data_IF_139413008101
#
_entry.id   IF_139413008101
#
_cell.length_a   1.000
_cell.length_b   1.000
_cell.length_c   1.000
_cell.angle_alpha   90.00
_cell.angle_beta   90.00
_cell.angle_gamma   90.00
#
_symmetry.space_group_name_H-M   'P 1'
#
loop_
_entity.id
_entity.type
_entity.pdbx_description
1 polymer ?
#
# COMPACT_ATOMS: atom_id res chain seq x y z
N UNK A 1 12.24 20.90 -1.76
CA UNK A 1 10.91 20.96 -2.65
C UNK A 1 11.17 19.86 -2.92
N UNK A 2 11.04 18.15 -2.81
CA UNK A 2 10.63 17.50 -3.33
C UNK A 2 10.42 17.63 -4.97
N UNK A 3 11.86 17.29 -5.98
CA UNK A 3 11.17 17.10 -7.06
C UNK A 3 10.33 16.46 -7.87
N UNK A 4 9.53 16.88 -9.15
CA UNK A 4 8.68 15.75 -9.38
C UNK A 4 9.24 14.01 -9.56
N UNK A 5 8.50 13.12 -9.52
CA UNK A 5 9.24 11.75 -9.58
C UNK A 5 9.42 11.38 -11.20
N UNK A 6 9.70 10.38 -10.94
CA UNK A 6 10.12 9.82 -12.60
C UNK A 6 9.39 9.74 -13.49
N UNK A 7 9.50 10.65 -14.49
CA UNK A 7 8.13 10.15 -15.53
C UNK A 7 8.23 9.03 -16.29
N UNK A 8 9.26 8.21 -16.46
CA UNK A 8 9.15 7.02 -17.03
C UNK A 8 10.27 5.91 -16.35
N UNK A 9 10.13 4.87 -16.45
CA UNK A 9 10.66 3.90 -15.86
C UNK A 9 12.11 3.33 -16.38
N UNK A 10 12.94 3.59 -15.82
CA UNK A 10 14.42 2.88 -16.64
C UNK A 10 14.84 1.31 -16.62
N UNK A 11 15.04 1.18 -17.28
CA UNK A 11 15.33 -0.84 -17.64
C UNK A 11 15.66 -1.26 -16.89
N UNK A 12 16.83 -0.78 -15.74
CA UNK A 12 17.46 -1.61 -15.09
C UNK A 12 16.90 -1.20 -13.27
N UNK A 13 16.09 -0.57 -13.04
CA UNK A 13 15.23 0.07 -12.21
C UNK A 13 14.72 -1.04 -11.24
N UNK A 14 14.64 -0.77 -10.02
CA UNK A 14 13.85 -1.50 -9.05
C UNK A 14 13.43 0.02 -8.27
N UNK A 15 11.72 -0.46 -8.77
CA UNK A 15 10.98 1.16 -8.13
C UNK A 15 10.36 -0.06 -6.92
N UNK A 16 10.27 0.85 -5.62
CA UNK A 16 9.35 0.67 -4.39
C UNK A 16 8.59 1.57 -4.22
N UNK A 17 7.04 1.05 -3.71
CA UNK A 17 6.64 2.36 -2.98
C UNK A 17 6.85 1.73 -1.00
N UNK A 18 7.50 2.41 -0.21
CA UNK A 18 7.21 2.44 1.12
C UNK A 18 6.13 2.39 2.13
N UNK A 19 5.44 2.31 2.43
CA UNK A 19 4.17 2.39 2.97
C UNK A 19 4.09 1.94 4.13
N UNK A 20 3.66 3.25 5.82
CA UNK A 20 3.45 2.54 6.67
C UNK A 20 1.70 2.50 6.86
N UNK A 21 1.69 1.14 7.34
CA UNK A 21 0.60 0.21 6.98
C UNK A 21 0.64 -0.81 8.73
N UNK A 22 -1.03 -0.91 8.90
CA UNK A 22 -1.47 -1.92 9.73
C UNK A 22 -2.08 -1.45 10.83
N UNK A 23 -2.18 -0.10 11.19
CA UNK A 23 -3.27 0.24 12.48
C UNK A 23 -3.59 1.31 11.50
N UNK A 24 -3.38 1.66 10.55
CA UNK A 24 -4.01 3.06 10.11
C UNK A 24 -5.60 2.91 9.67
N UNK A 25 -6.32 2.06 9.63
CA UNK A 25 -7.67 1.59 9.64
C UNK A 25 -8.68 2.05 10.98
N UNK A 26 -7.74 2.10 12.29
CA UNK A 26 -7.62 2.56 13.47
C UNK A 26 -8.40 3.49 13.75
N UNK A 27 -9.04 3.87 14.38
CA UNK A 27 -9.41 5.70 14.61
C UNK A 27 -8.80 6.07 15.66
N UNK A 28 -8.34 5.14 16.85
CA UNK A 28 -7.32 5.84 17.90
C UNK A 28 -6.40 5.87 17.48
N UNK A 29 -5.47 5.47 16.17
CA UNK A 29 -4.32 5.34 15.96
C UNK A 29 -3.93 6.83 15.12
N UNK A 30 -4.83 7.57 14.49
CA UNK A 30 -4.80 8.94 14.16
C UNK A 30 -4.98 10.15 15.16
N UNK A 31 -5.56 9.50 16.30
CA UNK A 31 -6.29 10.48 17.29
C UNK A 31 -4.90 10.56 18.46
N UNK A 32 -3.64 9.65 18.76
CA UNK A 32 -2.72 9.50 19.59
C UNK A 32 -1.50 9.03 18.84
N UNK A 33 -1.37 7.76 18.51
CA UNK A 33 -0.13 6.95 18.34
C UNK A 33 0.56 7.73 16.88
N UNK A 34 -0.30 8.23 15.17
CA UNK A 34 0.26 7.99 14.75
C UNK A 34 1.12 10.17 14.66
N UNK A 35 0.31 10.83 15.53
CA UNK A 35 1.27 11.98 15.74
C UNK A 35 2.43 12.22 16.19
N UNK A 36 2.68 11.33 17.13
CA UNK A 36 4.34 10.62 17.63
C UNK A 36 4.93 9.94 16.13
N UNK A 37 4.61 9.37 15.69
CA UNK A 37 5.73 9.29 14.42
C UNK A 37 5.60 10.37 13.01
N UNK A 38 4.48 11.41 13.39
CA UNK A 38 4.19 12.38 12.35
C UNK A 38 5.40 13.34 13.10
N UNK A 39 5.45 13.60 14.36
CA UNK A 39 6.10 14.43 14.96
C UNK A 39 8.15 14.10 14.29
N UNK A 40 8.04 13.15 13.45
CA UNK A 40 9.51 13.36 13.20
C UNK A 40 9.92 14.22 12.18
N UNK A 41 11.25 14.96 12.36
CA UNK A 41 11.85 16.18 11.86
C UNK A 41 12.11 15.90 10.20
N UNK A 42 12.85 14.53 10.09
CA UNK A 42 12.37 13.82 8.71
C UNK A 42 11.67 13.64 7.85
N UNK A 43 10.41 14.13 8.37
CA UNK A 43 9.35 13.97 7.96
C UNK A 43 9.20 14.67 6.17
N UNK A 44 8.68 14.23 5.56
CA UNK A 44 8.79 14.74 3.76
C UNK A 44 9.99 14.73 3.50
N UNK A 45 11.06 14.17 3.93
CA UNK A 45 12.42 14.24 3.04
C UNK A 45 12.40 13.16 2.04
N UNK A 46 11.87 11.98 2.53
CA UNK A 46 11.41 10.69 1.11
C UNK A 46 10.21 10.33 1.29
N UNK A 47 9.79 9.98 0.00
CA UNK A 47 8.38 9.75 0.16
C UNK A 47 8.01 8.41 0.83
N UNK A 48 6.50 8.49 1.44
CA UNK A 48 5.95 7.60 2.18
C UNK A 48 4.67 7.35 2.01
N UNK A 49 3.86 6.26 1.61
CA UNK A 49 2.43 5.99 2.17
C UNK A 49 2.09 6.36 3.63
N UNK A 50 0.88 6.31 3.68
CA UNK A 50 0.14 6.16 4.96
C UNK A 50 -1.21 5.31 4.65
N UNK A 51 -1.31 4.51 5.39
CA UNK A 51 -2.64 3.70 4.87
C UNK A 51 -3.27 4.35 6.54
N UNK A 52 -4.59 5.01 5.62
CA UNK A 52 -5.70 6.24 6.53
C UNK A 52 -6.79 5.76 6.36
N UNK A 53 -7.37 5.49 7.67
CA UNK A 53 -9.14 5.28 7.50
C UNK A 53 -9.99 6.17 7.02
N UNK A 54 -10.45 5.90 6.22
CA UNK A 54 -11.37 7.05 5.35
C UNK A 54 -12.71 7.40 6.22
N UNK A 55 -13.17 6.77 7.25
CA UNK A 55 -14.34 6.90 7.74
C UNK A 55 -14.10 8.22 9.16
N UNK A 56 -12.58 8.69 9.48
CA UNK A 56 -12.04 9.65 9.81
C UNK A 56 -13.19 11.05 9.43
N UNK A 57 -13.52 10.71 8.20
CA UNK A 57 -14.11 12.32 7.58
C UNK A 57 -15.28 12.57 8.08
N UNK A 58 -15.89 11.72 9.02
CA UNK A 58 -17.40 11.29 9.89
C UNK A 58 -16.48 11.34 11.47
N UNK A 59 -16.04 10.18 11.80
CA UNK A 59 -15.84 10.30 12.92
C UNK A 59 -14.70 11.17 14.01
N UNK A 60 -13.47 12.01 13.13
CA UNK A 60 -13.05 12.45 13.64
C UNK A 60 -12.67 14.12 12.28
N UNK A 61 -13.25 14.31 11.84
CA UNK A 61 -13.36 15.48 10.90
C UNK A 61 -11.93 16.34 11.08
N UNK A 62 -11.64 17.13 12.55
CA UNK A 62 -10.76 18.05 12.54
C UNK A 62 -9.58 17.31 12.80
N UNK A 63 -9.35 15.81 13.13
CA UNK A 63 -7.64 15.40 13.21
C UNK A 63 -7.69 15.13 11.81
N UNK A 64 -8.35 14.68 10.28
CA UNK A 64 -8.42 14.49 9.57
C UNK A 64 -7.86 15.68 8.89
N UNK A 65 -8.52 16.70 8.75
CA UNK A 65 -7.94 17.92 8.21
C UNK A 65 -6.68 18.79 8.74
N UNK A 66 -6.42 18.00 10.04
CA UNK A 66 -5.32 18.48 10.12
C UNK A 66 -3.81 17.78 9.31
N UNK A 67 -3.90 16.59 9.57
CA UNK A 67 -3.35 15.72 8.67
C UNK A 67 -3.23 16.30 7.50
N UNK A 68 -4.06 16.30 6.57
CA UNK A 68 -4.54 16.72 4.97
C UNK A 68 -3.35 18.31 4.81
N UNK A 69 -3.73 19.48 6.10
CA UNK A 69 -3.03 20.70 5.45
C UNK A 69 -1.76 20.50 6.22
N UNK A 70 -1.14 19.51 7.01
CA UNK A 70 -0.11 19.21 7.61
C UNK A 70 1.04 18.57 6.92
N UNK A 71 0.57 17.69 5.81
CA UNK A 71 1.22 16.90 4.40
C UNK A 71 1.75 17.67 3.91
N UNK A 72 3.22 17.08 3.70
CA UNK A 72 3.99 17.36 2.20
C UNK A 72 3.55 16.45 1.12
N UNK A 73 4.62 17.54 0.45
CA UNK A 73 4.68 16.13 -0.93
C UNK A 73 5.09 14.65 -1.07
N UNK A 74 5.54 14.53 0.02
CA UNK A 74 5.73 13.40 -0.34
C UNK A 74 4.89 12.21 1.01
N UNK A 75 4.09 13.14 1.93
CA UNK A 75 3.07 12.32 2.50
C UNK A 75 2.06 11.98 1.34
N UNK A 76 1.79 10.07 1.11
CA UNK A 76 0.75 10.16 0.31
C UNK A 76 -0.13 9.37 1.24
N UNK A 77 -1.51 9.96 0.95
CA UNK A 77 -2.58 8.89 1.88
C UNK A 77 -3.13 8.11 0.66
N UNK A 78 -3.59 6.71 1.66
CA UNK A 78 -4.83 6.03 0.62
C UNK A 78 -5.50 5.04 1.43
N UNK A 79 -6.37 4.89 0.62
CA UNK A 79 -7.65 4.05 2.04
C UNK A 79 -7.36 2.83 3.10
N UNK A 80 -7.11 2.61 4.10
CA UNK A 80 -6.76 2.07 4.87
C UNK A 80 -7.55 0.52 4.88
N UNK A 81 -6.53 -0.21 5.24
CA UNK A 81 -7.33 -1.71 4.97
C UNK A 81 -8.89 -2.17 5.43
N UNK A 82 -9.57 -2.60 4.76
CA UNK A 82 -9.86 -2.97 3.38
C UNK A 82 -10.36 -2.24 2.63
N UNK A 83 -10.45 -1.06 2.74
CA UNK A 83 -11.05 0.39 2.04
C UNK A 83 -12.07 1.19 3.24
N UNK A 84 -13.21 1.15 3.41
CA UNK A 84 -14.08 1.39 4.14
C UNK A 84 -14.04 1.14 5.83
N UNK A 85 -13.36 0.11 6.06
CA UNK A 85 -13.32 -0.60 7.22
C UNK A 85 -12.66 -1.74 7.06
N UNK A 86 -11.88 -2.07 8.20
CA UNK A 86 -11.42 -3.49 8.40
C UNK A 86 -12.16 -4.68 8.34
N UNK A 87 -11.68 -5.59 7.40
CA UNK A 87 -11.94 -6.76 7.49
C UNK A 87 -11.33 -8.11 6.63
N UNK A 88 -11.57 -9.22 6.61
CA UNK A 88 -10.71 -9.83 5.19
C UNK A 88 -11.77 -9.89 4.00
N UNK A 89 -11.09 -9.78 3.16
CA UNK A 89 -11.62 -9.43 1.87
C UNK A 89 -12.13 -10.70 1.40
N UNK A 90 -11.42 -12.11 1.42
CA UNK A 90 -11.60 -13.35 1.05
C UNK A 90 -13.22 -13.95 1.80
N UNK A 91 -13.49 -13.50 2.83
CA UNK A 91 -14.33 -14.24 3.37
C UNK A 91 -15.59 -13.43 4.07
N UNK A 92 -15.51 -12.02 3.40
CA UNK A 92 -16.60 -10.95 3.38
C UNK A 92 -17.90 -11.12 2.83
N UNK A 93 -18.60 -11.26 4.25
CA UNK A 93 -20.25 -11.63 3.20
C UNK A 93 -20.42 -13.01 2.76
N UNK A 94 -19.37 -13.85 3.07
CA UNK A 94 -19.57 -15.30 3.06
C UNK A 94 -20.86 -15.86 3.68
N UNK A 95 -21.21 -15.52 4.50
CA UNK A 95 -22.12 -16.08 5.85
C UNK A 95 -23.38 -15.35 4.74
N UNK A 96 -23.19 -14.47 4.36
CA UNK A 96 -24.68 -14.42 3.58
C UNK A 96 -25.12 -14.73 2.09
N UNK A 97 -26.40 -14.95 1.72
CA UNK A 97 -27.10 -16.07 1.48
C UNK A 97 -27.42 -15.29 -0.34
N UNK A 98 -26.91 -15.51 -1.39
CA UNK A 98 -27.22 -15.22 -2.88
C UNK A 98 -27.10 -13.77 -2.75
N UNK A 99 -28.61 -13.01 -3.15
CA UNK A 99 -28.84 -11.85 -3.69
C UNK A 99 -28.01 -11.13 -3.03
N UNK A 100 -28.55 -11.50 -1.25
CA UNK A 100 -27.84 -10.22 -0.08
C UNK A 100 -26.48 -10.18 -0.21
N UNK A 101 -25.42 -11.37 -0.36
CA UNK A 101 -23.92 -11.65 -0.46
C UNK A 101 -23.34 -10.81 -1.57
N UNK A 102 -23.94 -10.35 -2.94
CA UNK A 102 -24.47 -9.67 -3.87
C UNK A 102 -23.93 -8.42 -3.74
N UNK A 103 -25.47 -8.16 -2.77
CA UNK A 103 -25.64 -6.23 -2.48
C UNK A 103 -24.64 -5.69 -1.58
N UNK A 104 -24.06 -6.96 -0.53
CA UNK A 104 -23.43 -6.28 0.39
C UNK A 104 -21.78 -5.81 -0.17
N UNK A 105 -21.58 -7.18 -1.32
CA UNK A 105 -20.17 -6.64 -2.05
C UNK A 105 -20.25 -5.72 -2.79
N UNK A 106 -21.04 -5.25 -3.54
CA UNK A 106 -21.54 -4.06 -4.43
C UNK A 106 -21.59 -2.66 -3.75
N UNK A 107 -22.63 -2.75 -2.62
CA UNK A 107 -22.26 -1.79 -1.50
C UNK A 107 -21.04 -1.13 -1.04
N UNK A 108 -20.65 -1.47 -0.64
CA UNK A 108 -19.24 -1.88 0.39
C UNK A 108 -18.64 -1.13 -0.83
N UNK A 109 -18.28 -1.78 -2.08
CA UNK A 109 -17.38 -1.35 -2.48
C UNK A 109 -17.62 0.14 -3.49
N UNK A 110 -19.37 0.02 -3.48
CA UNK A 110 -19.53 1.90 -4.43
C UNK A 110 -19.34 2.83 -2.43
N UNK A 111 -19.32 2.26 -1.49
CA UNK A 111 -19.00 3.41 -0.37
C UNK A 111 -17.63 3.70 -0.40
N UNK A 112 -16.94 2.35 -0.43
CA UNK A 112 -15.11 2.45 -0.25
C UNK A 112 -15.30 3.67 -1.45
N UNK A 113 -15.36 3.62 -2.76
CA UNK A 113 -15.28 4.15 -3.53
C UNK A 113 -15.58 5.88 -3.35
N UNK A 114 -16.95 6.11 -3.18
CA UNK A 114 -17.75 7.47 -2.09
C UNK A 114 -16.37 8.28 -1.36
N UNK A 115 -16.11 7.35 -0.44
CA UNK A 115 -15.31 8.05 0.79
C UNK A 115 -13.86 8.37 -0.20
N UNK A 116 -13.54 7.41 -0.76
CA UNK A 116 -12.03 7.83 -1.65
C UNK A 116 -11.86 8.87 -2.05
N UNK A 117 -13.05 9.50 -3.18
CA UNK A 117 -13.42 10.40 -3.82
C UNK A 117 -13.37 11.72 -3.28
N UNK A 118 -14.28 11.83 -1.91
CA UNK A 118 -14.64 12.70 -0.90
C UNK A 118 -13.17 13.31 -0.20
N UNK A 119 -12.51 12.50 0.01
CA UNK A 119 -11.22 12.37 0.26
C UNK A 119 -9.89 12.91 -0.64
N UNK A 120 -10.18 12.67 -1.90
CA UNK A 120 -8.72 12.52 -2.48
C UNK A 120 -8.51 11.84 -2.83
N UNK A 121 -8.57 10.48 -2.28
CA UNK A 121 -7.31 9.35 -1.89
C UNK A 121 -7.82 8.11 -3.28
N UNK A 122 -6.44 7.92 -4.20
CA UNK A 122 -6.48 7.48 -5.28
C UNK A 122 -6.09 6.12 -5.16
N UNK A 123 -5.98 5.26 -3.75
CA UNK A 123 -5.50 3.99 -3.33
C UNK A 123 -6.23 3.66 -2.61
N UNK A 124 -6.55 2.17 -2.47
CA UNK A 124 -6.89 1.45 -1.40
C UNK A 124 -6.12 0.12 -1.05
N UNK A 125 -5.83 -0.06 0.31
CA UNK A 125 -5.49 -1.27 0.44
C UNK A 125 -6.25 -2.40 1.06
N UNK A 126 -6.35 -3.21 0.80
CA UNK A 126 -6.96 -4.78 1.09
C UNK A 126 -6.38 -6.15 1.46
N UNK A 127 -6.90 -6.45 2.69
CA UNK A 127 -6.71 -7.24 3.52
C UNK A 127 -7.54 -8.46 3.30
N UNK A 128 -5.95 -9.46 2.67
CA UNK A 128 -6.63 -10.83 1.90
C UNK A 128 -6.04 -12.22 2.74
N UNK A 129 -6.53 -12.00 4.00
CA UNK A 129 -5.91 -13.53 4.55
C UNK A 129 -4.79 -13.32 5.43
N UNK A 130 -4.38 -14.24 6.09
CA UNK A 130 -2.96 -14.32 7.05
C UNK A 130 -2.00 -15.03 5.80
N UNK A 131 -0.48 -14.89 6.39
CA UNK A 131 0.33 -14.63 5.85
C UNK A 131 0.52 -15.89 4.67
N UNK A 132 0.13 -17.21 5.33
CA UNK A 132 0.35 -18.84 5.19
C UNK A 132 -0.78 -19.15 4.55
N UNK A 133 -2.15 -18.56 4.35
CA UNK A 133 -3.03 -19.02 4.23
C UNK A 133 -3.79 -19.07 2.82
N UNK A 134 -4.90 -20.27 2.59
CA UNK A 134 -5.16 -20.66 1.24
C UNK A 134 -5.46 -19.04 1.09
N UNK A 135 -5.71 -18.77 -0.55
CA UNK A 135 -5.95 -17.89 -0.54
C UNK A 135 -7.31 -18.49 -1.94
N UNK A 136 -8.55 -18.21 -0.62
CA UNK A 136 -9.90 -18.67 -1.50
C UNK A 136 -9.89 -18.07 -2.77
N UNK A 137 -10.93 -18.78 -3.77
CA UNK A 137 -11.48 -18.14 -4.98
C UNK A 137 -12.02 -16.47 -4.64
N UNK A 138 -12.01 -15.69 -5.86
CA UNK A 138 -12.29 -14.51 -5.81
C UNK A 138 -13.59 -14.48 -5.36
N UNK A 139 -14.29 -13.13 -4.52
CA UNK A 139 -15.54 -13.18 -4.83
C UNK A 139 -15.65 -12.14 -4.89
N UNK A 140 -15.37 -11.01 -6.11
CA UNK A 140 -15.42 -10.36 -6.72
C UNK A 140 -14.90 -9.07 -6.43
N UNK A 141 -14.85 -8.80 -4.84
CA UNK A 141 -14.65 -7.63 -4.11
C UNK A 141 -13.57 -6.95 -4.61
N UNK A 142 -12.46 -7.19 -5.00
CA UNK A 142 -11.07 -6.82 -5.23
C UNK A 142 -11.54 -5.89 -7.01
N UNK A 143 -12.38 -6.29 -7.75
CA UNK A 143 -13.00 -6.02 -8.98
C UNK A 143 -13.76 -4.94 -8.69
N UNK A 144 -14.71 -5.32 -7.81
CA UNK A 144 -15.69 -3.91 -7.80
C UNK A 144 -14.66 -2.71 -7.13
N UNK A 145 -13.66 -2.77 -6.17
CA UNK A 145 -13.08 -1.93 -6.02
C UNK A 145 -12.53 -1.23 -6.64
N UNK A 146 -11.81 -1.83 -7.44
CA UNK A 146 -10.90 -1.20 -8.79
C UNK A 146 -11.34 -0.51 -9.97
N UNK A 147 -13.31 -1.28 -10.44
CA UNK A 147 -13.88 -0.54 -10.63
C UNK A 147 -14.57 1.13 -10.39
N UNK A 148 -14.43 1.30 -9.11
CA UNK A 148 -14.87 2.53 -8.45
C UNK A 148 -14.12 3.88 -8.94
N UNK A 149 -14.64 5.27 -9.28
CA UNK A 149 -14.23 5.86 -9.69
C UNK A 149 -13.73 7.04 -9.24
N UNK A 150 -12.27 7.41 -9.43
CA UNK A 150 -10.91 7.51 -8.81
C UNK A 150 -10.08 6.75 -7.78
N UNK A 151 -10.57 5.54 -8.20
CA UNK A 151 -9.35 4.26 -7.43
C UNK A 151 -8.19 4.33 -9.15
N UNK A 152 -7.19 4.06 -8.26
CA UNK A 152 -5.96 4.54 -9.61
C UNK A 152 -4.94 3.52 -9.01
N UNK A 153 -4.87 2.76 -7.74
CA UNK A 153 -4.19 1.66 -7.72
C UNK A 153 -4.74 1.14 -5.97
N UNK A 154 -4.52 -0.84 -6.22
CA UNK A 154 -4.98 -1.23 -5.14
C UNK A 154 -3.69 -1.54 -4.91
N UNK A 155 -3.50 -1.81 -3.45
CA UNK A 155 -2.56 -2.42 -2.25
C UNK A 155 -2.92 -3.85 -1.90
N UNK A 156 -2.45 -4.82 -2.30
CA UNK A 156 -2.70 -5.99 -1.53
C UNK A 156 -2.27 -6.64 -0.29
N UNK A 157 -2.62 -7.20 0.49
CA UNK A 157 -2.14 -7.88 1.89
C UNK A 157 -1.85 -6.89 2.78
N UNK A 158 -1.92 -7.40 3.97
CA UNK A 158 -1.73 -6.84 5.23
C UNK A 158 0.40 -7.50 5.55
N UNK A 159 0.53 -7.23 4.63
CA UNK A 159 2.31 -7.61 4.48
C UNK A 159 2.04 -8.80 3.35
N UNK A 160 3.44 -9.28 3.18
CA UNK A 160 3.81 -10.36 2.38
C UNK A 160 3.18 -11.74 2.16
N UNK A 161 2.75 -12.34 1.35
CA UNK A 161 1.28 -13.27 1.36
C UNK A 161 2.85 -14.46 0.79
N UNK A 162 2.71 -15.44 1.52
CA UNK A 162 3.56 -16.67 1.46
C UNK A 162 3.86 -17.04 -0.66
N UNK A 163 2.40 -17.05 -0.81
CA UNK A 163 1.80 -17.88 -1.75
C UNK A 163 1.66 -16.80 -3.12
N UNK A 164 2.59 -15.48 -3.20
CA UNK A 164 2.29 -14.81 -3.86
C UNK A 164 3.96 -14.64 -4.28
N UNK A 165 4.07 -15.00 -5.68
CA UNK A 165 5.52 -15.17 -6.53
C UNK A 165 6.28 -13.62 -6.75
N UNK A 166 7.24 -12.76 -6.32
CA UNK A 166 7.60 -11.45 -6.16
C UNK A 166 7.56 -11.20 -7.97
N UNK A 167 7.68 -12.26 -8.73
CA UNK A 167 7.46 -12.04 -10.30
C UNK A 167 6.05 -11.73 -10.83
N UNK A 168 5.12 -11.78 -10.07
CA UNK A 168 3.97 -11.59 -10.46
C UNK A 168 3.32 -10.60 -9.43
N UNK A 169 3.55 -10.25 -8.85
CA UNK A 169 2.92 -9.47 -7.05
C UNK A 169 2.46 -7.99 -7.70
N UNK A 170 2.69 -7.52 -8.91
CA UNK A 170 2.63 -6.28 -9.44
C UNK A 170 1.77 -6.67 -11.18
N UNK A 171 0.35 -6.52 -11.60
CA UNK A 171 -0.65 -6.87 -12.44
C UNK A 171 -1.55 -5.79 -12.64
N UNK A 172 -1.93 -5.74 -14.05
CA UNK A 172 -2.89 -4.49 -14.55
C UNK A 172 -4.04 -5.40 -14.34
N UNK A 173 -5.41 -4.94 -13.10
CA UNK A 173 -6.35 -5.28 -13.19
C UNK A 173 -7.42 -4.52 -13.83
N UNK A 174 -7.50 -4.66 -15.46
CA UNK A 174 -8.21 -3.97 -16.24
C UNK A 174 -6.76 -2.15 -16.80
N UNK A 175 -7.33 -1.67 -16.36
CA UNK A 175 -6.92 -0.20 -16.33
C UNK A 175 -6.32 0.13 -14.69
N UNK A 176 -6.46 -0.67 -14.02
CA UNK A 176 -6.22 -0.44 -12.18
C UNK A 176 -4.92 -1.00 -11.99
N UNK A 177 -3.93 -0.93 -11.87
CA UNK A 177 -2.44 -1.54 -11.14
C UNK A 177 -2.45 -1.67 -9.28
N UNK A 178 -2.40 -3.09 -9.78
CA UNK A 178 -2.46 -4.14 -8.50
C UNK A 178 -1.17 -4.08 -7.61
N UNK A 179 -0.72 -3.93 -6.82
CA UNK A 179 0.22 -4.30 -6.18
C UNK A 179 -0.02 -5.42 -4.94
N UNK A 180 0.50 -6.49 -4.64
CA UNK A 180 1.10 -7.36 -3.59
C UNK A 180 2.38 -6.68 -2.48
N UNK A 181 1.71 -6.39 -1.44
CA UNK A 181 3.57 -6.08 -0.66
C UNK A 181 3.71 -7.14 -0.66
N UNK A 182 5.26 -6.44 -0.40
CA UNK A 182 6.23 -7.78 -0.27
C UNK A 182 7.36 -7.87 0.72
N UNK A 183 7.11 -7.24 1.55
CA UNK A 183 7.45 -7.12 2.64
C UNK A 183 6.40 -7.42 3.99
N UNK A 184 6.92 -8.06 5.46
CA UNK A 184 6.36 -8.16 5.96
C UNK A 184 6.92 -7.58 7.42
N UNK A 185 6.26 -7.41 8.60
CA UNK A 185 7.05 -7.29 10.07
C UNK A 185 7.52 -7.86 10.95
N UNK A 186 8.42 -8.17 11.58
CA UNK A 186 8.54 -8.66 13.08
C UNK A 186 7.55 -9.03 13.92
N UNK A 187 7.14 -10.59 14.09
CA UNK A 187 5.74 -10.54 15.05
C UNK A 187 6.52 -10.32 16.41
N UNK A 188 6.18 -10.09 16.99
CA UNK A 188 5.71 -9.97 18.72
C UNK A 188 5.00 -10.38 19.50
N UNK A 189 5.32 -10.49 20.66
CA UNK A 189 4.48 -11.69 21.54
C UNK A 189 3.82 -10.51 22.63
N UNK A 190 4.68 -9.53 22.97
CA UNK A 190 4.35 -8.32 23.92
C UNK A 190 4.28 -6.82 23.35
N UNK A 191 3.86 -5.65 24.06
CA UNK A 191 3.92 -4.65 23.30
C UNK A 191 5.28 -3.95 24.09
N UNK A 192 6.05 -4.13 25.24
CA UNK A 192 7.56 -4.38 25.92
C UNK A 192 8.58 -4.63 24.20
N UNK A 193 8.08 -5.62 23.65
CA UNK A 193 9.47 -6.16 22.39
C UNK A 193 8.63 -4.70 21.42
N UNK A 194 7.52 -4.36 21.41
CA UNK A 194 7.77 -3.29 20.06
C UNK A 194 8.68 -2.14 21.28
N UNK A 195 8.31 -1.70 21.76
CA UNK A 195 9.51 -0.80 22.59
C UNK A 195 10.84 -0.97 22.64
N UNK A 196 10.97 -1.95 22.53
CA UNK A 196 12.75 -2.30 22.30
C UNK A 196 13.47 -2.47 21.16
N UNK A 197 12.47 -2.19 19.97
CA UNK A 197 13.14 -2.39 18.57
C UNK A 197 14.03 -1.14 18.19
N UNK A 198 15.19 -1.78 17.98
CA UNK A 198 16.44 -0.81 17.46
C UNK A 198 16.13 -0.36 16.15
N UNK A 199 16.54 0.78 15.56
CA UNK A 199 16.64 1.05 14.39
C UNK A 199 17.48 0.76 13.30
N UNK A 200 18.72 0.18 13.96
CA UNK A 200 20.19 -0.61 13.01
C UNK A 200 19.37 -2.06 13.07
N UNK A 201 18.77 -2.82 13.75
CA UNK A 201 18.34 -4.34 13.64
C UNK A 201 17.13 -3.95 12.62
N UNK A 202 15.85 -3.49 13.00
CA UNK A 202 14.93 -3.35 12.60
C UNK A 202 15.48 -2.98 10.58
N UNK A 203 16.11 -2.07 10.40
CA UNK A 203 16.32 -1.98 9.30
C UNK A 203 17.41 -2.21 8.09
N UNK A 204 18.05 -3.47 9.36
CA UNK A 204 18.51 -4.27 8.64
C UNK A 204 17.75 -5.38 8.32
N UNK A 205 17.16 -6.17 9.11
CA UNK A 205 16.10 -7.18 8.96
C UNK A 205 14.99 -6.28 7.74
N UNK A 206 14.76 -5.52 7.29
CA UNK A 206 13.20 -5.14 6.65
C UNK A 206 14.63 -4.81 5.19
N UNK A 207 16.06 -4.41 5.41
CA UNK A 207 16.46 -4.06 4.18
C UNK A 207 17.00 -5.91 2.98
N UNK A 208 17.02 -6.72 3.97
CA UNK A 208 17.27 -7.97 3.74
C UNK A 208 15.75 -8.81 3.19
N UNK A 209 14.85 -8.42 3.66
CA UNK A 209 13.46 -8.89 3.17
C UNK A 209 12.92 -8.27 2.26
N UNK A 210 13.45 -6.75 1.64
CA UNK A 210 13.11 -6.23 0.58
C UNK A 210 13.73 -6.80 -0.56
N UNK A 211 15.45 -6.84 -0.74
CA UNK A 211 16.17 -7.44 -1.54
C UNK A 211 16.28 -9.20 -1.43
N UNK A 212 15.76 -9.79 -0.78
CA UNK A 212 15.08 -11.18 -0.65
C UNK A 212 13.87 -11.71 -1.70
N UNK A 213 13.20 -10.62 -1.44
CA UNK A 213 11.62 -10.79 -2.05
C UNK A 213 11.81 -9.44 -3.40
N UNK A 214 12.66 -8.78 -4.13
CA UNK A 214 12.51 -8.06 -4.98
C UNK A 214 11.86 -8.83 -6.29
N UNK A 215 10.97 -7.99 -7.09
CA UNK A 215 10.98 -8.87 -8.35
C UNK A 215 12.28 -9.15 -9.08
N UNK A 216 12.36 -10.29 -9.83
CA UNK A 216 13.94 -10.67 -10.92
C UNK A 216 14.18 -9.84 -11.99
N UNK A 217 12.42 -9.91 -12.95
CA UNK A 217 12.38 -9.08 -13.82
C UNK A 217 12.52 -7.50 -13.40
N UNK A 218 12.95 -6.48 -14.61
CA UNK A 218 13.33 -5.70 -15.16
C UNK A 218 12.23 -4.55 -16.10
N UNK A 219 11.91 -3.52 -15.58
CA UNK A 219 12.03 -2.92 -14.14
C UNK A 219 11.23 -3.65 -13.51
N UNK A 220 11.81 -3.29 -12.02
CA UNK A 220 10.34 -4.42 -11.39
C UNK A 220 9.72 -3.18 -10.45
N UNK A 221 8.69 -3.30 -9.65
CA UNK A 221 7.80 -2.66 -9.48
C UNK A 221 7.07 -3.78 -8.02
N UNK A 222 7.08 -2.74 -7.34
CA UNK A 222 6.18 -3.43 -5.60
C UNK A 222 6.00 -2.73 -4.65
N UNK A 223 4.84 -2.93 -3.71
CA UNK A 223 4.97 -2.25 -2.85
C UNK A 223 5.56 -3.03 -1.37
N UNK A 224 5.85 -1.97 -0.52
CA UNK A 224 6.93 -2.50 0.86
C UNK A 224 6.01 -1.87 1.81
N UNK A 225 5.99 -2.76 3.11
CA UNK A 225 5.31 -2.04 3.96
C UNK A 225 6.35 -2.40 5.10
N UNK A 226 6.19 -0.91 5.51
CA UNK A 226 7.11 -0.71 7.37
C UNK A 226 6.05 -0.46 8.31
N UNK A 227 6.24 -1.39 9.44
CA UNK A 227 5.17 -1.61 10.45
C UNK A 227 4.93 -0.14 11.05
N UNK A 228 3.20 0.07 11.33
CA UNK A 228 3.33 1.17 12.14
C UNK A 228 3.61 1.56 13.36
N UNK A 229 4.14 0.74 14.70
CA UNK A 229 4.48 1.05 15.84
C UNK A 229 5.83 1.35 16.03
N UNK A 230 6.76 1.01 15.27
CA UNK A 230 7.81 1.97 15.20
C UNK A 230 8.76 2.65 14.34
N UNK A 231 8.24 2.63 12.95
CA UNK A 231 8.64 3.29 11.79
C UNK A 231 8.59 3.97 12.08
N UNK A 232 9.20 5.47 11.33
CA UNK A 232 9.16 6.36 11.61
C UNK A 232 10.06 7.40 10.53
N UNK A 233 9.52 8.26 9.77
CA UNK A 233 10.58 8.71 8.92
C UNK A 233 12.08 8.76 9.05
N UNK A 234 12.31 9.08 9.68
CA UNK A 234 14.00 9.00 10.33
C UNK A 234 14.73 7.73 9.59
N UNK A 235 13.77 6.71 10.24
CA UNK A 235 14.19 5.14 9.77
C UNK A 235 13.72 4.87 8.36
N UNK A 236 12.70 5.04 7.69
CA UNK A 236 12.12 5.58 6.42
C UNK A 236 13.67 6.01 5.89
N UNK A 237 14.29 6.63 5.92
CA UNK A 237 15.26 7.94 5.19
C UNK A 237 16.51 6.73 5.39
N UNK A 238 17.08 5.78 6.37
CA UNK A 238 17.93 5.71 6.67
C UNK A 238 17.85 4.29 6.00
N UNK A 239 16.87 3.45 5.65
CA UNK A 239 16.70 2.39 5.55
C UNK A 239 16.81 2.56 3.79
N UNK A 240 16.73 3.59 3.04
CA UNK A 240 16.64 3.74 1.45
C UNK A 240 18.18 3.99 1.35
N UNK A 241 18.84 5.11 2.27
CA UNK A 241 20.21 4.85 2.15
C UNK A 241 21.06 3.43 2.26
N UNK A 242 20.71 2.60 3.00
CA UNK A 242 21.07 1.14 2.74
C UNK A 242 20.62 0.22 1.53
N UNK A 243 19.55 0.43 0.70
CA UNK A 243 19.61 -0.15 -0.34
C UNK A 243 20.63 0.14 -1.40
N UNK A 244 20.59 -0.79 -2.57
CA UNK A 244 21.24 -0.72 -3.68
C UNK A 244 20.82 0.51 -4.74
N UNK A 245 21.78 1.18 -4.91
CA UNK A 245 21.35 2.38 -5.88
C UNK A 245 20.26 2.37 -6.72
N UNK A 246 20.20 1.47 -7.24
CA UNK A 246 19.47 1.07 -8.63
C UNK A 246 17.87 0.49 -8.12
N UNK A 247 17.98 0.52 -6.95
CA UNK A 247 16.30 0.63 -5.42
C UNK A 247 16.06 2.25 -5.75
N UNK A 248 14.99 2.55 -6.49
CA UNK A 248 14.11 3.77 -6.61
C UNK A 248 13.29 3.75 -5.14
N UNK A 249 12.76 4.38 -4.10
CA UNK A 249 11.95 4.47 -3.68
C UNK A 249 10.98 5.59 -4.15
N UNK A 250 9.88 5.09 -4.58
CA UNK A 250 8.84 6.27 -5.03
C UNK A 250 7.62 7.01 -4.61
N UNK A 251 7.03 7.69 -4.77
CA UNK A 251 5.98 7.82 -4.06
C UNK A 251 4.49 6.85 -4.78
N UNK A 252 3.61 5.92 -3.67
CA UNK A 252 3.19 5.01 -4.51
C UNK A 252 1.92 5.22 -5.94
N UNK A 253 1.66 6.80 -5.84
CA UNK A 253 0.75 7.01 -7.17
C UNK A 253 1.89 7.69 -8.25
N UNK A 254 3.55 7.23 -8.22
CA UNK A 254 4.16 7.21 -9.28
C UNK A 254 4.63 5.71 -9.41
N UNK A 255 4.09 5.06 -8.40
CA UNK A 255 5.17 3.82 -8.65
C UNK A 255 3.65 3.01 -9.47
N UNK A 256 2.52 3.43 -8.85
CA UNK A 256 1.60 2.80 -9.92
C UNK A 256 1.22 3.81 -11.91
N UNK A 257 1.66 5.24 -11.86
CA UNK A 257 1.67 5.11 -12.98
C UNK A 257 2.91 4.89 -13.68
N UNK A 258 4.06 4.49 -13.36
CA UNK A 258 5.48 3.70 -13.85
C UNK A 258 4.75 2.45 -14.78
N UNK A 259 3.95 1.75 -13.03
CA UNK A 259 3.88 0.66 -13.95
C UNK A 259 2.60 0.53 -14.92
N UNK A 260 1.98 1.38 -15.05
CA UNK A 260 0.82 1.31 -15.57
C UNK A 260 1.37 1.58 -17.40
N UNK A 261 2.34 2.52 -17.44
CA UNK A 261 3.25 3.12 -18.55
C UNK A 261 3.89 1.92 -19.22
N UNK A 262 4.53 1.23 -18.30
CA UNK A 262 5.66 -0.06 -18.55
C UNK A 262 4.70 -1.49 -19.11
N UNK A 263 3.31 -1.23 -18.66
CA UNK A 263 2.44 -2.18 -18.89
C UNK A 263 2.18 -1.87 -20.21
N UNK A 264 1.83 -1.03 -20.52
CA UNK A 264 1.04 -0.45 -21.74
C UNK A 264 2.48 -0.63 -22.95
N UNK A 265 3.12 -0.08 -23.07
CA UNK A 265 4.21 -0.57 -23.72
C UNK A 265 4.53 -1.81 -23.98
N UNK A 266 4.89 -2.99 -22.67
CA UNK A 266 4.80 -4.23 -23.52
C UNK A 266 3.82 -4.63 -24.08
N UNK A 267 2.58 -3.70 -23.78
CA UNK A 267 1.12 -4.61 -25.12
C UNK A 267 1.26 -4.31 -26.46
N UNK A 268 1.78 -3.03 -26.22
CA UNK A 268 2.04 -2.37 -27.81
C UNK A 268 3.26 -3.10 -28.62
N UNK A 269 4.59 -3.57 -27.87
CA UNK A 269 5.57 -4.28 -28.96
C UNK A 269 5.38 -5.61 -28.96
N UNK A 270 4.37 -6.69 -28.12
CA UNK A 270 4.03 -7.49 -28.25
C UNK A 270 2.72 -7.78 -29.73
N UNK A 271 2.17 -6.41 -30.24
CA UNK A 271 1.11 -6.25 -31.06
C UNK A 271 1.60 -6.29 -32.20
N UNK A 272 2.73 -5.32 -32.09
CA UNK A 272 3.58 -5.24 -33.21
C UNK A 272 4.48 -6.61 -33.83
N UNK A 273 5.19 -6.87 -32.72
CA UNK A 273 6.02 -8.58 -32.99
C UNK A 273 4.84 -9.47 -33.75
N UNK A 274 3.29 -9.34 -33.63
CA UNK A 274 2.21 -10.78 -34.55
C UNK A 274 2.17 -10.51 -35.87
N UNK A 275 2.99 -11.27 -36.90
CA UNK A 275 2.75 -11.56 -38.17
C UNK A 275 1.57 -11.17 -38.79
#
# INVERSE_FOLDING_TARGET
MAGPGPTLARADAVYLALNILDSGDSLWYWQLHQRTIWADPERGRVPIGWCMNVTLADALPAVLEWYFAHATANDRFFAAVSGLGYMNTQVYAERFRGADRERILRDYAVLTGRYCRRLGLEGVSLYNGGWSDATPPSNGLLERIARQAGVRFVLMDLGRHEKVEPDRAAYMLRDVPVFHTLTRYQVWSTSAEVLSVDREQANAWLAREIQENTPRLRPAFFSAMAISWYYKPSWIRDLISRLPSHYLAVRVEDLARLFRQHAAGERESRLEERP
#
